data_IF_329789484846
#
_entry.id   IF_329789484846
#
_cell.length_a   1.000
_cell.length_b   1.000
_cell.length_c   1.000
_cell.angle_alpha   90.00
_cell.angle_beta   90.00
_cell.angle_gamma   90.00
#
_symmetry.space_group_name_H-M   'P 1'
#
loop_
_entity.id
_entity.type
_entity.pdbx_description
1 polymer ?
#
# COMPACT_ATOMS: atom_id res chain seq x y z
N UNK A 1 -20.56 -13.01 0.87
CA UNK A 1 -19.78 -11.64 2.20
C UNK A 1 -19.44 -12.21 3.00
N UNK A 2 -18.32 -12.48 3.55
CA UNK A 2 -18.25 -11.80 4.68
C UNK A 2 -18.62 -10.31 5.39
N UNK A 3 -19.03 -10.21 6.36
CA UNK A 3 -19.40 -8.80 7.12
C UNK A 3 -17.99 -8.14 7.14
N UNK A 4 -18.15 -6.67 6.72
CA UNK A 4 -16.69 -5.36 6.93
C UNK A 4 -16.62 -5.65 8.54
N UNK A 5 -15.16 -6.47 8.65
CA UNK A 5 -15.01 -6.19 9.60
C UNK A 5 -13.66 -4.90 9.80
N UNK A 6 -14.17 -3.74 9.29
CA UNK A 6 -13.47 -2.91 9.43
C UNK A 6 -14.69 -1.40 10.08
N UNK A 7 -13.39 -1.05 11.02
CA UNK A 7 -14.27 0.62 11.75
C UNK A 7 -13.82 1.67 10.71
N UNK A 8 -14.63 2.80 10.81
CA UNK A 8 -14.09 3.92 10.54
C UNK A 8 -12.83 4.99 11.55
N UNK A 9 -11.65 4.57 10.92
CA UNK A 9 -10.45 5.08 11.57
C UNK A 9 -10.64 6.98 11.34
N UNK A 10 -10.18 7.94 12.18
CA UNK A 10 -9.97 9.37 12.12
C UNK A 10 -9.18 10.11 13.08
N UNK A 11 -8.10 10.76 12.66
CA UNK A 11 -6.88 10.92 13.60
C UNK A 11 -7.10 12.31 12.83
N UNK A 12 -7.64 13.87 13.46
CA UNK A 12 -7.16 15.00 13.54
C UNK A 12 -6.38 15.78 14.34
N UNK A 13 -5.64 14.98 14.89
CA UNK A 13 -4.60 15.63 15.81
C UNK A 13 -3.09 15.82 14.69
N UNK A 14 -3.23 15.63 13.57
CA UNK A 14 -2.16 15.82 13.31
C UNK A 14 -2.15 16.40 11.58
N UNK A 15 -1.62 17.34 10.51
CA UNK A 15 -1.20 17.54 9.73
C UNK A 15 -1.15 17.30 8.49
N UNK A 16 -1.52 16.79 7.48
CA UNK A 16 -2.70 16.92 6.88
C UNK A 16 -3.15 15.27 7.68
N UNK A 17 -4.93 15.26 8.61
CA UNK A 17 -5.36 14.17 9.33
C UNK A 17 -5.50 12.88 8.22
N UNK A 18 -5.53 12.12 9.42
CA UNK A 18 -5.79 10.99 8.60
C UNK A 18 -7.30 10.21 8.88
N UNK A 19 -7.80 9.77 7.44
CA UNK A 19 -9.12 9.25 7.31
C UNK A 19 -9.04 8.07 6.54
N UNK A 20 -9.94 7.23 6.56
CA UNK A 20 -9.75 5.83 6.90
C UNK A 20 -10.50 5.21 7.00
N UNK A 21 -10.12 3.70 7.20
CA UNK A 21 -10.89 2.16 7.54
C UNK A 21 -9.45 1.30 8.16
N UNK A 22 -10.42 0.93 8.96
CA UNK A 22 -9.21 0.23 10.09
C UNK A 22 -9.70 -0.95 10.12
N UNK A 23 -9.31 -2.29 9.70
CA UNK A 23 -9.24 -3.53 9.98
C UNK A 23 -8.75 -4.03 11.03
N UNK A 24 -9.43 -4.58 11.91
CA UNK A 24 -8.31 -5.35 13.34
C UNK A 24 -8.64 -6.92 13.24
N UNK A 25 -8.03 -7.18 12.77
CA UNK A 25 -7.85 -9.11 12.79
C UNK A 25 -8.19 -9.53 14.07
N UNK A 26 -8.96 -10.88 14.27
CA UNK A 26 -8.98 -11.82 15.47
C UNK A 26 -7.90 -11.98 16.18
N UNK A 27 -6.57 -12.51 15.63
CA UNK A 27 -5.30 -12.77 16.03
C UNK A 27 -4.01 -12.20 15.61
N UNK A 28 -3.86 -10.69 16.09
CA UNK A 28 -3.09 -10.13 15.58
C UNK A 28 -1.82 -10.38 15.57
N UNK A 29 -0.94 -10.35 14.45
CA UNK A 29 0.81 -10.41 14.63
C UNK A 29 1.61 -9.50 15.24
N UNK A 30 0.83 -8.29 14.72
CA UNK A 30 1.31 -7.17 15.59
C UNK A 30 1.52 -6.69 14.50
N UNK A 31 1.80 -6.87 13.02
CA UNK A 31 2.11 -6.29 11.83
C UNK A 31 1.20 -5.21 11.43
N UNK A 32 1.33 -4.50 10.99
CA UNK A 32 0.79 -3.11 10.28
C UNK A 32 0.62 -3.10 8.81
N UNK A 33 0.17 -2.65 8.07
CA UNK A 33 -0.22 -2.47 6.66
C UNK A 33 -1.08 -1.52 6.31
N UNK A 34 -0.84 -0.36 5.80
CA UNK A 34 -1.31 0.82 5.72
C UNK A 34 -1.61 1.05 3.94
N UNK A 35 -2.47 1.06 3.53
CA UNK A 35 -2.86 0.74 2.30
C UNK A 35 -3.40 2.11 1.80
N UNK A 36 -3.01 2.87 0.14
CA UNK A 36 -4.16 3.74 -0.13
C UNK A 36 -4.42 3.58 -1.38
N UNK A 37 -5.32 4.72 -2.16
CA UNK A 37 -5.66 4.20 -3.60
C UNK A 37 -5.03 4.78 -4.41
N UNK A 38 -5.40 4.80 -5.46
CA UNK A 38 -5.21 5.60 -7.07
C UNK A 38 -5.65 6.83 -6.89
N UNK A 39 -5.22 7.71 -8.11
CA UNK A 39 -5.91 8.77 -8.31
C UNK A 39 -7.35 9.25 -8.85
N UNK A 40 -7.88 7.99 -9.14
CA UNK A 40 -9.30 8.19 -9.39
C UNK A 40 -9.97 7.62 -8.23
N UNK A 41 -9.47 7.09 -7.69
CA UNK A 41 -10.21 6.06 -6.29
C UNK A 41 -10.33 6.82 -5.23
N UNK A 42 -10.48 5.97 -4.06
CA UNK A 42 -10.74 6.19 -2.70
C UNK A 42 -10.53 5.25 -1.44
N UNK A 43 -10.74 5.07 -0.45
CA UNK A 43 -10.03 4.36 0.58
C UNK A 43 -11.11 2.97 0.14
N UNK A 44 -12.20 3.08 -0.10
CA UNK A 44 -13.01 1.90 -0.87
C UNK A 44 -13.34 1.24 -1.93
N UNK A 45 -12.29 1.69 -2.98
CA UNK A 45 -11.86 0.99 -3.84
C UNK A 45 -12.17 -0.94 -3.60
N UNK A 46 -12.56 -1.57 -4.18
CA UNK A 46 -12.66 -2.93 -4.15
C UNK A 46 -11.46 -3.76 -4.13
N UNK A 47 -10.54 -3.20 -4.86
CA UNK A 47 -8.72 -3.79 -4.76
C UNK A 47 -8.61 -4.05 -3.31
N UNK A 48 -8.89 -2.32 -2.62
CA UNK A 48 -8.45 -2.14 -1.68
C UNK A 48 -9.10 -2.91 -0.22
N UNK A 49 -10.00 -3.46 -0.46
CA UNK A 49 -10.96 -4.16 0.22
C UNK A 49 -10.69 -5.01 0.53
N UNK A 50 -10.83 -6.03 -0.87
CA UNK A 50 -10.09 -7.19 -0.61
C UNK A 50 -8.90 -7.66 -0.35
N UNK A 51 -8.08 -6.81 -0.79
CA UNK A 51 -6.26 -6.84 0.20
C UNK A 51 -6.59 -6.91 1.87
N UNK A 52 -7.41 -5.74 2.12
CA UNK A 52 -7.70 -5.29 3.37
C UNK A 52 -8.20 -7.16 4.51
N UNK A 53 -9.43 -7.42 3.44
CA UNK A 53 -9.47 -8.40 4.03
C UNK A 53 -8.66 -9.91 4.51
N UNK A 54 -7.87 -9.99 2.95
CA UNK A 54 -6.80 -10.88 2.63
C UNK A 54 -6.04 -11.01 3.79
N UNK A 55 -5.45 -9.73 4.05
CA UNK A 55 -4.21 -9.37 5.41
C UNK A 55 -4.92 -9.29 6.52
N UNK A 56 -6.12 -8.98 6.73
CA UNK A 56 -6.52 -9.14 7.63
C UNK A 56 -6.81 -10.37 8.54
N UNK A 57 -7.29 -11.42 8.01
CA UNK A 57 -7.52 -12.89 7.84
C UNK A 57 -6.22 -13.72 8.06
N UNK A 58 -5.00 -12.97 7.81
CA UNK A 58 -3.84 -13.33 8.10
C UNK A 58 -3.12 -12.90 9.39
N UNK A 59 -4.14 -11.85 10.10
CA UNK A 59 -3.30 -11.45 11.15
C UNK A 59 -2.89 -10.00 11.24
N UNK A 60 -2.57 -9.21 10.02
CA UNK A 60 -2.34 -7.72 9.95
C UNK A 60 -3.19 -7.06 10.07
N UNK A 61 -2.68 -6.31 11.27
CA UNK A 61 -3.96 -5.19 10.87
C UNK A 61 -3.32 -3.93 9.52
N UNK A 62 -5.23 -3.73 8.84
CA UNK A 62 -4.42 -2.40 7.65
C UNK A 62 -5.39 -1.85 8.02
N UNK A 63 -4.79 -0.36 7.86
CA UNK A 63 -5.50 0.69 7.40
C UNK A 63 -5.53 1.46 6.62
N UNK A 64 -6.81 1.02 5.67
CA UNK A 64 -6.94 1.82 4.06
C UNK A 64 -6.98 3.18 4.18
N UNK A 65 -6.57 4.20 4.03
CA UNK A 65 -7.07 5.83 4.38
C UNK A 65 -7.09 6.48 2.53
N UNK A 66 -7.22 7.54 2.81
CA UNK A 66 -7.82 8.62 1.91
C UNK A 66 -6.31 8.98 1.91
N UNK A 67 -6.00 9.44 0.97
CA UNK A 67 -5.15 10.74 0.38
C UNK A 67 -5.61 11.89 0.77
N UNK A 68 -4.51 12.67 1.28
CA UNK A 68 -5.05 14.48 1.64
C UNK A 68 -5.76 14.88 0.82
N UNK A 69 -5.61 15.07 -0.91
CA UNK A 69 -6.22 15.38 -1.71
C UNK A 69 -7.76 14.90 -1.90
N UNK A 70 -7.78 13.50 -1.89
CA UNK A 70 -9.21 12.59 -1.96
C UNK A 70 -10.28 13.26 -0.52
N UNK A 71 -9.67 13.38 0.63
CA UNK A 71 -9.93 13.90 1.60
C UNK A 71 -10.65 15.29 0.90
N UNK A 72 -10.43 16.48 0.77
CA UNK A 72 -10.26 17.17 0.47
C UNK A 72 -11.26 17.59 -1.08
N UNK A 73 -11.36 16.55 -2.00
CA UNK A 73 -12.25 16.87 -3.03
C UNK A 73 -12.88 15.62 -3.04
N UNK A 74 -14.42 15.04 -3.39
CA UNK A 74 -14.65 13.67 -3.26
C UNK A 74 -14.48 12.89 -4.73
N UNK A 75 -14.29 13.91 -5.97
CA UNK A 75 -13.96 13.56 -7.46
C UNK A 75 -12.66 14.25 -7.78
N UNK A 76 -12.29 13.55 -9.26
CA UNK A 76 -11.19 14.32 -9.57
C UNK A 76 -9.95 13.82 -9.24
N UNK A 77 -8.80 13.90 -10.11
CA UNK A 77 -7.73 13.59 -9.79
C UNK A 77 -6.63 14.46 -8.86
N UNK A 78 -5.53 14.12 -8.54
CA UNK A 78 -4.53 14.93 -7.78
C UNK A 78 -4.33 16.22 -8.90
N UNK A 79 -4.33 17.51 -7.80
CA UNK A 79 -3.96 18.52 -8.62
C UNK A 79 -2.38 19.15 -8.67
N UNK A 80 -1.92 20.04 -9.21
CA UNK A 80 -0.60 20.63 -8.82
C UNK A 80 -0.29 20.86 -7.36
N UNK A 81 0.99 19.98 -6.56
CA UNK A 81 1.33 20.92 -5.31
C UNK A 81 0.43 19.25 -4.24
N UNK A 82 -0.33 18.96 -4.78
CA UNK A 82 -1.24 17.66 -3.64
C UNK A 82 0.02 16.92 -3.46
N UNK A 83 0.74 16.17 -4.15
CA UNK A 83 1.82 15.31 -4.15
C UNK A 83 2.54 15.60 -2.87
N UNK A 84 2.78 16.70 -2.63
CA UNK A 84 3.67 16.31 -1.14
C UNK A 84 3.21 16.33 0.16
N UNK A 85 1.88 16.94 0.22
CA UNK A 85 0.65 16.89 1.26
C UNK A 85 -0.04 15.52 1.12
N UNK A 86 0.12 14.69 0.20
CA UNK A 86 -0.30 13.29 -0.12
C UNK A 86 0.81 12.37 0.84
N UNK A 87 2.11 13.03 0.35
CA UNK A 87 3.51 11.86 1.30
C UNK A 87 3.16 12.44 2.85
N UNK A 88 2.89 13.55 2.80
CA UNK A 88 2.84 13.95 4.25
C UNK A 88 1.59 13.12 5.37
N UNK A 89 0.48 13.23 4.13
CA UNK A 89 -0.55 11.99 4.98
C UNK A 89 0.06 10.74 5.16
N UNK A 90 0.53 9.88 4.09
CA UNK A 90 1.31 8.75 4.54
C UNK A 90 1.85 8.68 5.72
N UNK A 91 2.62 9.60 5.62
CA UNK A 91 3.85 9.60 6.92
C UNK A 91 3.22 9.81 8.43
N UNK A 92 2.18 10.70 7.95
CA UNK A 92 1.44 10.61 9.49
C UNK A 92 0.40 9.59 9.57
N UNK A 93 0.31 8.36 8.69
CA UNK A 93 -0.45 7.30 9.30
C UNK A 93 0.47 6.58 9.55
N UNK A 94 1.97 6.30 8.76
CA UNK A 94 2.80 5.38 9.43
C UNK A 94 3.22 6.06 10.99
N UNK A 95 3.34 6.78 11.26
CA UNK A 95 3.90 7.62 12.62
C UNK A 95 2.57 7.53 13.67
N UNK A 96 1.34 7.54 13.15
CA UNK A 96 -0.02 6.81 13.96
C UNK A 96 -0.28 5.61 13.92
N UNK A 97 0.19 5.04 13.60
CA UNK A 97 0.34 3.29 13.56
C UNK A 97 1.49 3.02 14.52
N UNK A 98 2.28 3.86 14.23
CA UNK A 98 3.43 2.85 14.88
C UNK A 98 3.73 3.95 16.68
N UNK A 99 3.05 4.91 16.44
CA UNK A 99 2.44 4.97 17.95
C UNK A 99 1.35 4.32 18.50
N UNK A 100 0.48 3.92 18.19
CA UNK A 100 -0.32 2.85 18.47
C UNK A 100 0.07 1.22 18.72
N UNK A 101 0.61 1.13 17.77
CA UNK A 101 2.11 0.18 18.56
C UNK A 101 2.71 -0.09 19.67
N UNK A 102 3.36 1.02 20.11
CA UNK A 102 4.11 1.19 21.09
C UNK A 102 3.31 1.56 22.41
N UNK A 103 2.32 2.27 22.31
CA UNK A 103 1.45 2.20 23.63
C UNK A 103 0.49 0.99 23.82
N UNK A 104 0.98 0.05 22.96
CA UNK A 104 0.28 -1.53 23.35
C UNK A 104 -1.36 -1.05 23.20
N UNK A 105 -1.87 -0.36 22.34
CA UNK A 105 -3.46 0.70 21.78
C UNK A 105 -4.35 -1.23 21.93
N UNK A 106 -5.59 -1.06 22.84
CA UNK A 106 -6.48 -2.04 22.58
C UNK A 106 -6.55 -2.58 21.32
N UNK A 107 -6.40 -1.35 20.44
CA UNK A 107 -6.31 -1.99 18.57
C UNK A 107 -5.31 -3.35 18.24
N UNK A 108 -4.70 -2.75 19.01
CA UNK A 108 -3.73 -4.20 18.43
C UNK A 108 -2.79 -4.54 19.42
N UNK A 109 -3.57 -4.95 20.81
CA UNK A 109 -3.08 -5.10 22.27
C UNK A 109 -3.24 -6.89 22.42
N UNK A 110 -4.56 -7.51 21.53
CA UNK A 110 -4.23 -8.83 21.64
C UNK A 110 -2.82 -9.48 21.75
N UNK A 111 -1.74 -9.47 20.61
CA UNK A 111 -0.73 -10.00 20.35
C UNK A 111 0.14 -10.64 21.76
N UNK A 112 0.27 -9.39 22.72
CA UNK A 112 1.16 -9.15 23.77
C UNK A 112 1.00 -10.50 24.73
N UNK A 113 -0.12 -11.27 24.64
CA UNK A 113 -0.51 -12.40 25.58
C UNK A 113 -0.11 -13.33 25.66
N UNK A 114 0.33 -14.31 24.40
CA UNK A 114 0.67 -15.30 24.17
C UNK A 114 2.57 -15.39 24.33
N UNK A 115 2.96 -16.25 25.40
CA UNK A 115 4.26 -16.03 25.82
C UNK A 115 5.50 -16.40 24.83
N UNK A 116 4.87 -16.14 23.78
CA UNK A 116 6.26 -16.52 22.64
C UNK A 116 6.72 -14.93 22.25
N UNK A 117 8.23 -14.92 22.40
CA UNK A 117 8.93 -13.79 21.52
C UNK A 117 8.75 -13.85 20.23
N UNK A 118 7.30 -12.99 19.61
CA UNK A 118 6.92 -12.77 18.72
C UNK A 118 8.06 -12.19 18.00
N UNK A 119 8.67 -12.16 16.61
CA UNK A 119 9.53 -11.09 15.88
C UNK A 119 8.94 -9.22 15.97
N UNK A 120 9.59 -8.77 15.89
CA UNK A 120 9.41 -7.40 16.51
C UNK A 120 8.01 -7.11 14.98
N UNK A 121 7.49 -6.52 15.09
CA UNK A 121 5.87 -5.81 14.68
C UNK A 121 6.69 -4.94 13.83
N UNK A 122 5.68 -4.50 12.59
CA UNK A 122 6.41 -4.36 11.14
C UNK A 122 5.66 -3.50 10.49
N UNK A 123 5.88 -1.89 9.99
CA UNK A 123 4.93 -1.86 9.18
C UNK A 123 5.26 -1.50 7.95
N UNK A 124 4.26 -2.05 6.98
CA UNK A 124 4.59 -1.90 5.53
C UNK A 124 3.17 -0.79 4.86
N UNK A 125 3.70 -0.36 3.87
CA UNK A 125 3.34 1.07 3.04
C UNK A 125 2.92 0.20 1.76
N UNK A 126 1.74 0.01 1.48
CA UNK A 126 0.78 -0.06 0.20
C UNK A 126 0.06 0.42 -0.52
N UNK A 127 0.75 0.91 -2.01
CA UNK A 127 -0.45 1.94 -2.57
C UNK A 127 -1.03 1.52 -4.13
N UNK A 128 -1.89 1.78 -4.64
CA UNK A 128 -1.90 1.34 -6.15
C UNK A 128 -1.87 2.70 -6.78
N UNK A 129 -1.47 2.17 -8.16
CA UNK A 129 -1.55 3.81 -9.34
C UNK A 129 -0.27 4.67 -8.39
N UNK A 130 -1.38 6.05 -8.69
CA UNK A 130 -0.86 7.30 -7.89
C UNK A 130 -0.20 7.25 -6.46
N UNK A 131 -0.99 6.24 -5.25
CA UNK A 131 -0.68 6.34 -4.20
C UNK A 131 0.34 5.27 -4.50
N UNK A 132 0.27 4.17 -4.53
CA UNK A 132 1.68 3.69 -4.92
C UNK A 132 2.97 4.28 -5.27
N UNK A 133 2.66 5.20 -6.00
CA UNK A 133 4.00 6.13 -6.44
C UNK A 133 4.66 7.08 -5.80
N UNK A 134 3.14 7.54 -5.00
CA UNK A 134 3.76 8.93 -3.73
C UNK A 134 4.39 8.09 -2.29
N UNK A 135 4.02 6.39 -2.28
CA UNK A 135 4.21 5.42 -1.31
C UNK A 135 5.69 5.33 -1.88
N UNK A 136 6.19 5.03 -2.70
CA UNK A 136 7.75 4.84 -3.56
C UNK A 136 8.55 6.34 -2.96
N UNK A 137 8.23 7.31 -3.20
CA UNK A 137 9.03 8.65 -3.39
C UNK A 137 9.48 8.88 -1.97
N UNK A 138 8.12 8.42 -0.83
CA UNK A 138 8.08 8.88 0.53
C UNK A 138 8.93 7.82 1.13
N UNK A 139 9.29 6.24 0.69
CA UNK A 139 10.20 5.62 1.22
C UNK A 139 11.89 5.93 0.30
N UNK A 140 11.90 6.66 -0.79
CA UNK A 140 13.22 7.09 -1.23
C UNK A 140 13.51 8.22 -0.49
N UNK A 141 12.65 9.07 0.01
CA UNK A 141 12.73 10.27 0.79
C UNK A 141 13.50 9.41 2.47
N UNK A 142 12.54 8.65 2.86
CA UNK A 142 12.86 8.18 3.94
C UNK A 142 12.88 7.09 4.13
N UNK A 143 14.08 5.95 3.89
CA UNK A 143 14.25 4.59 3.40
C UNK A 143 14.15 3.51 4.55
N UNK A 144 14.21 3.94 5.87
CA UNK A 144 13.82 3.40 7.20
C UNK A 144 12.30 3.82 7.70
N UNK A 145 11.76 4.36 7.03
CA UNK A 145 10.23 4.48 7.31
C UNK A 145 9.57 2.87 7.49
N UNK A 146 9.29 2.35 6.46
CA UNK A 146 8.58 1.07 6.90
C UNK A 146 9.54 -0.14 6.24
N UNK A 147 9.17 -1.55 6.89
CA UNK A 147 9.80 -2.95 6.71
C UNK A 147 9.37 -3.13 5.25
N UNK A 148 8.61 -2.64 4.48
CA UNK A 148 8.44 -2.80 3.13
C UNK A 148 7.19 -2.27 2.51
N UNK A 149 7.75 -2.60 1.05
CA UNK A 149 6.73 -2.04 0.00
C UNK A 149 5.74 -2.30 -0.78
N UNK A 150 4.82 -2.43 -0.68
CA UNK A 150 3.62 -2.89 -1.95
C UNK A 150 2.89 -2.28 -2.92
N UNK A 151 3.44 -2.17 -4.09
CA UNK A 151 2.68 -1.55 -5.30
C UNK A 151 2.38 -2.07 -6.51
N UNK A 152 0.71 -1.56 -6.63
CA UNK A 152 0.08 -1.85 -7.33
C UNK A 152 0.19 -1.11 -8.11
N UNK A 153 0.11 -2.05 -9.65
CA UNK A 153 -0.76 -1.28 -11.25
C UNK A 153 0.71 0.05 -10.97
N UNK A 154 2.07 -0.19 -11.05
CA UNK A 154 2.68 1.21 -10.74
C UNK A 154 2.94 2.25 -12.11
N UNK A 155 2.21 3.20 -12.04
CA UNK A 155 2.34 4.15 -13.08
C UNK A 155 3.66 4.88 -13.47
N UNK A 156 4.52 3.63 -14.50
CA UNK A 156 5.85 4.07 -14.65
C UNK A 156 5.73 5.22 -15.78
N UNK A 157 4.91 5.39 -16.76
CA UNK A 157 4.71 6.67 -17.38
C UNK A 157 3.49 7.57 -17.39
N UNK A 158 2.58 8.56 -18.20
CA UNK A 158 1.26 8.36 -18.62
C UNK A 158 1.47 7.44 -19.71
N UNK A 159 -0.35 7.19 -20.08
CA UNK A 159 -0.54 6.10 -20.98
C UNK A 159 -0.34 7.02 -22.20
N UNK A 160 0.83 6.08 -23.23
CA UNK A 160 1.03 6.71 -24.37
C UNK A 160 2.48 7.47 -24.47
N UNK A 161 2.81 7.98 -23.32
CA UNK A 161 4.31 8.60 -22.98
C UNK A 161 5.13 7.82 -22.35
N UNK A 162 5.86 7.02 -23.19
CA UNK A 162 6.90 5.66 -22.95
C UNK A 162 8.33 6.79 -22.33
N UNK A 163 8.51 8.12 -22.66
CA UNK A 163 9.32 8.55 -22.31
C UNK A 163 9.37 9.18 -21.84
N UNK A 164 8.47 9.70 -21.27
CA UNK A 164 7.98 10.26 -20.09
C UNK A 164 8.19 9.11 -18.47
N UNK A 165 8.99 8.60 -18.30
CA UNK A 165 9.08 7.86 -17.03
C UNK A 165 9.32 8.25 -15.84
N UNK A 166 8.54 7.72 -14.61
CA UNK A 166 8.64 8.46 -13.54
C UNK A 166 9.62 7.65 -12.69
N UNK A 167 10.89 7.55 -12.70
CA UNK A 167 11.97 6.63 -12.47
C UNK A 167 12.95 7.33 -11.63
N UNK A 168 13.05 8.94 -11.23
CA UNK A 168 13.69 9.57 -11.05
C UNK A 168 14.40 9.31 -8.94
N UNK A 169 13.24 8.65 -8.77
CA UNK A 169 13.73 8.17 -7.20
C UNK A 169 13.95 6.66 -6.91
N UNK A 170 14.04 6.10 -7.88
CA UNK A 170 13.64 4.49 -7.49
C UNK A 170 15.48 4.38 -7.46
N UNK A 171 16.58 4.85 -7.78
CA UNK A 171 18.21 4.81 -7.01
C UNK A 171 18.31 5.15 -5.94
N UNK A 172 17.16 5.39 -5.23
CA UNK A 172 17.48 6.12 -3.58
C UNK A 172 16.36 5.07 -3.11
N UNK A 173 15.66 3.97 -3.66
CA UNK A 173 14.77 3.00 -2.97
C UNK A 173 15.17 2.14 -2.01
N UNK A 174 15.67 1.93 -1.33
CA UNK A 174 16.32 0.85 -0.62
C UNK A 174 15.22 0.40 0.43
N UNK A 175 13.90 0.66 0.26
CA UNK A 175 13.22 -0.25 0.80
C UNK A 175 12.57 -1.33 -0.02
N UNK A 176 12.59 -3.29 0.44
CA UNK A 176 12.09 -4.24 -0.11
C UNK A 176 10.97 -3.66 -0.32
N UNK A 177 10.52 -4.51 -2.19
CA UNK A 177 9.79 -4.15 -2.80
C UNK A 177 8.86 -4.91 -4.07
N UNK A 178 7.97 -5.36 -3.28
CA UNK A 178 6.46 -5.97 -4.08
C UNK A 178 6.13 -5.61 -5.02
N UNK A 179 6.41 -5.45 -6.60
CA UNK A 179 5.61 -5.25 -7.15
C UNK A 179 4.52 -5.79 -7.92
N UNK A 180 3.23 -5.60 -8.12
CA UNK A 180 2.04 -6.43 -8.54
C UNK A 180 1.66 -5.45 -10.01
N UNK A 181 1.57 -5.88 -10.94
CA UNK A 181 1.38 -5.44 -12.67
C UNK A 181 0.69 -6.12 -13.59
N UNK A 182 -0.41 -5.60 -13.61
CA UNK A 182 -1.32 -6.34 -14.87
C UNK A 182 -0.44 -6.36 -16.25
N UNK A 183 -0.37 -7.42 -17.08
CA UNK A 183 0.00 -7.33 -18.09
C UNK A 183 0.17 -6.56 -19.38
N UNK A 184 -1.54 -6.17 -19.25
CA UNK A 184 -2.19 -5.07 -19.94
C UNK A 184 -2.48 -3.78 -19.74
N UNK A 185 -1.45 -3.54 -18.77
CA UNK A 185 -1.23 -2.18 -18.08
C UNK A 185 -1.31 -0.90 -19.11
N UNK A 186 -1.91 -0.14 -19.16
CA UNK A 186 -1.29 1.29 -20.09
C UNK A 186 -0.22 1.98 -19.93
N UNK A 187 0.02 1.72 -18.60
CA UNK A 187 0.90 2.95 -17.72
C UNK A 187 2.26 2.54 -17.25
N UNK A 188 2.71 0.86 -18.07
CA UNK A 188 4.10 0.40 -18.01
C UNK A 188 3.92 -1.23 -18.60
N UNK A 189 4.66 -1.58 -19.77
CA UNK A 189 4.98 -2.37 -20.38
C UNK A 189 5.58 -3.27 -19.17
N UNK A 190 5.39 -4.41 -19.58
CA UNK A 190 6.60 -5.30 -18.24
C UNK A 190 7.83 -5.11 -18.66
N UNK A 191 8.52 -5.10 -20.13
CA UNK A 191 9.91 -4.80 -20.33
C UNK A 191 10.18 -3.59 -19.66
N UNK A 192 9.29 -2.39 -20.11
CA UNK A 192 9.98 -0.89 -19.46
C UNK A 192 10.08 -1.23 -17.65
N UNK A 193 8.95 -1.80 -17.54
CA UNK A 193 9.46 -1.86 -15.88
C UNK A 193 10.41 -2.73 -15.32
N UNK A 194 10.20 -3.89 -16.16
CA UNK A 194 11.30 -4.84 -15.87
C UNK A 194 12.59 -4.11 -15.66
N UNK A 195 13.03 -3.05 -16.56
CA UNK A 195 14.29 -1.83 -16.83
C UNK A 195 14.39 -1.10 -15.57
N UNK A 196 13.25 -0.20 -15.57
CA UNK A 196 13.20 0.39 -14.07
C UNK A 196 13.64 -0.56 -12.90
N UNK A 197 12.94 -1.36 -12.66
CA UNK A 197 13.07 -2.30 -11.63
C UNK A 197 14.63 -2.50 -11.14
N UNK A 198 15.31 -2.63 -12.07
CA UNK A 198 17.15 -2.44 -11.95
C UNK A 198 17.93 -1.50 -11.64
N UNK A 199 16.99 -0.76 -11.80
CA UNK A 199 17.58 0.71 -10.42
C UNK A 199 17.62 0.84 -9.26
N UNK A 200 16.64 -0.03 -8.60
CA UNK A 200 16.25 -0.24 -7.00
C UNK A 200 17.53 -0.97 -6.34
N UNK A 201 18.33 0.04 -5.97
CA UNK A 201 19.04 -0.88 -4.86
C UNK A 201 18.93 -2.09 -4.04
N UNK A 202 17.39 -2.07 -3.50
CA UNK A 202 16.73 -3.05 -2.63
C UNK A 202 16.44 -4.43 -3.47
N UNK A 203 16.33 -5.42 -2.47
CA UNK A 203 15.40 -6.41 -3.02
C UNK A 203 13.89 -6.40 -3.64
N UNK A 204 13.77 -6.65 -5.17
CA UNK A 204 12.42 -6.13 -5.73
C UNK A 204 11.64 -7.92 -5.82
N UNK A 205 10.50 -7.92 -5.84
CA UNK A 205 10.10 -8.81 -6.76
C UNK A 205 8.79 -8.25 -7.37
N UNK A 206 8.82 -8.88 -8.92
CA UNK A 206 7.46 -8.84 -9.90
C UNK A 206 6.91 -9.80 -9.95
N UNK A 207 5.43 -9.81 -9.41
CA UNK A 207 4.22 -10.52 -9.35
C UNK A 207 3.43 -9.56 -10.33
N UNK A 208 3.16 -11.18 -12.10
CA UNK A 208 2.38 -10.09 -13.03
C UNK A 208 1.23 -10.69 -13.16
N UNK A 209 0.24 -10.05 -13.27
CA UNK A 209 -1.30 -10.51 -13.54
C UNK A 209 -1.71 -10.54 -15.29
N UNK A 210 -2.08 -11.96 -15.62
CA UNK A 210 -2.05 -12.09 -16.70
C UNK A 210 -2.80 -11.52 -17.03
N UNK A 211 -3.54 -10.77 -18.38
CA UNK A 211 -4.50 -10.30 -18.78
C UNK A 211 -5.01 -9.42 -17.84
N UNK A 212 -4.49 -8.54 -16.98
CA UNK A 212 -5.28 -7.70 -16.31
C UNK A 212 -4.73 -6.29 -16.72
N UNK A 213 -5.38 -5.06 -16.62
CA UNK A 213 -4.91 -4.26 -16.87
C UNK A 213 -4.74 -3.19 -15.16
N UNK A 214 -4.91 -1.47 -15.61
CA UNK A 214 -4.53 -1.55 -14.63
C UNK A 214 -4.94 -1.31 -13.28
N UNK A 215 -6.62 -2.23 -13.09
CA UNK A 215 -7.07 -1.88 -12.02
C UNK A 215 -6.81 -3.26 -11.64
N UNK A 216 -6.05 -4.44 -11.80
CA UNK A 216 -5.42 -5.61 -11.95
C UNK A 216 -6.86 -6.71 -11.54
N UNK A 217 -8.38 -6.45 -12.97
CA UNK A 217 -9.26 -7.13 -12.91
C UNK A 217 -10.31 -6.65 -12.15
N UNK A 218 -10.43 -5.77 -10.75
CA UNK A 218 -11.18 -5.57 -9.90
C UNK A 218 -12.11 -4.44 -10.70
N UNK A 219 -12.13 -4.29 -11.84
CA UNK A 219 -13.43 -3.56 -12.69
C UNK A 219 -13.91 -4.28 -13.45
N UNK A 220 -13.96 -5.72 -13.51
CA UNK A 220 -14.27 -6.93 -14.34
C UNK A 220 -14.27 -8.18 -13.44
N UNK A 221 -13.51 -9.10 -14.39
CA UNK A 221 -13.90 -10.45 -13.81
C UNK A 221 -12.55 -10.43 -12.86
N UNK A 222 -12.53 -10.17 -11.64
CA UNK A 222 -11.30 -10.51 -10.70
C UNK A 222 -11.31 -11.85 -10.44
N UNK A 223 -9.89 -12.00 -10.31
CA UNK A 223 -9.49 -13.57 -9.58
C UNK A 223 -9.92 -13.33 -7.92
N UNK A 224 -10.74 -14.15 -7.77
CA UNK A 224 -10.95 -13.87 -6.31
C UNK A 224 -9.65 -14.18 -4.86
N UNK A 225 -8.71 -15.15 -5.80
CA UNK A 225 -7.47 -15.80 -5.80
C UNK A 225 -6.39 -14.59 -5.46
N UNK A 226 -6.27 -13.44 -6.02
CA UNK A 226 -5.16 -12.80 -6.23
C UNK A 226 -4.28 -11.70 -4.86
N UNK A 227 -5.20 -11.82 -3.88
CA UNK A 227 -5.12 -10.94 -2.60
C UNK A 227 -4.65 -11.80 -1.90
N UNK A 228 -4.95 -13.25 -1.93
CA UNK A 228 -4.17 -14.11 -1.27
C UNK A 228 -2.69 -14.45 -2.06
N UNK A 229 -2.53 -14.86 -3.10
CA UNK A 229 -1.20 -14.21 -3.67
C UNK A 229 -0.77 -13.32 -3.60
N UNK A 230 -1.29 -12.24 -3.47
CA UNK A 230 -0.37 -10.90 -3.26
C UNK A 230 -0.01 -10.67 -1.61
N UNK A 231 -0.65 -11.75 -1.15
CA UNK A 231 -0.05 -12.12 0.53
C UNK A 231 0.96 -12.67 0.76
N UNK A 232 0.87 -13.97 0.30
CA UNK A 232 1.67 -14.64 -0.05
C UNK A 232 2.92 -14.22 -0.44
N UNK A 233 3.27 -13.60 -1.56
CA UNK A 233 4.29 -13.46 -2.20
C UNK A 233 4.64 -12.29 -1.00
N UNK A 234 4.14 -11.41 -0.48
CA UNK A 234 4.60 -10.36 -0.02
C UNK A 234 5.24 -11.28 1.84
N UNK A 235 4.62 -11.81 1.96
CA UNK A 235 5.14 -12.65 3.10
C UNK A 235 6.60 -13.52 2.72
N UNK A 236 6.74 -13.75 1.63
CA UNK A 236 7.80 -14.19 1.10
C UNK A 236 9.14 -13.19 1.07
N UNK A 237 9.03 -12.21 0.48
CA UNK A 237 9.68 -11.33 -0.06
C UNK A 237 10.22 -10.42 1.04
N UNK A 238 9.17 -10.25 2.49
CA UNK A 238 9.67 -9.02 3.52
C UNK A 238 9.71 -10.35 5.19
N UNK A 239 10.07 -11.19 4.67
CA UNK A 239 11.09 -12.70 5.39
C UNK A 239 9.42 -12.82 6.36
N UNK A 240 8.51 -13.32 6.33
CA UNK A 240 7.41 -14.49 7.21
C UNK A 240 7.50 -15.11 7.35
#
# INVERSE_FOLDING_TARGET
>A
MSPDHSSEFVNETVDPPIRGFLHTPHTPTGDVLILTHGAGGNAQAPLLRALADAFSDAGITVLRCNLPYRQLRPFGPPGPGDAARDRAGLKNAVAAMASAMNAGAPLLASAARSGNASAPSRIYLAGHSYGGRQSSMLCAEEPDLVAGLLLLSYPLHPPRKPEQQRTQHLPDLHTRTLFVQGTRDPFASIPELQQALKMIPAKTKLLLVEGAGHDLGFKGKATAELPQIILSESQQLFGR
#
